data_IF_893374657574
#
_entry.id   IF_893374657574
#
_cell.length_a   1.000
_cell.length_b   1.000
_cell.length_c   1.000
_cell.angle_alpha   90.00
_cell.angle_beta   90.00
_cell.angle_gamma   90.00
#
_symmetry.space_group_name_H-M   'P 1'
#
loop_
_entity.id
_entity.type
_entity.pdbx_description
1 polymer ?
#
# COMPACT_ATOMS: atom_id res chain seq x y z
N UNK A 1 6.52 4.97 7.70
CA UNK A 1 7.69 5.44 8.01
C UNK A 1 8.47 7.20 8.02
N UNK A 2 7.44 8.27 8.37
CA UNK A 2 7.81 8.84 8.27
C UNK A 2 8.99 9.60 8.45
N UNK A 3 10.24 9.79 7.56
CA UNK A 3 11.44 10.17 7.46
C UNK A 3 11.69 11.61 8.44
N UNK A 4 11.64 11.55 9.94
CA UNK A 4 11.56 12.39 10.53
C UNK A 4 12.67 13.88 10.28
N UNK A 5 12.11 14.83 10.86
CA UNK A 5 12.87 16.55 10.54
C UNK A 5 14.33 16.51 10.52
N UNK A 6 14.53 15.52 11.84
CA UNK A 6 16.33 15.54 11.89
C UNK A 6 16.83 15.21 11.11
N UNK A 7 16.46 14.32 10.00
CA UNK A 7 17.67 14.32 8.63
C UNK A 7 17.99 15.40 7.68
N UNK A 8 16.86 16.17 7.18
CA UNK A 8 17.03 17.91 6.54
C UNK A 8 17.58 18.34 6.84
N UNK A 9 17.36 18.72 7.91
CA UNK A 9 18.21 20.14 8.97
C UNK A 9 19.74 19.18 9.15
N UNK A 10 19.79 18.45 9.19
CA UNK A 10 21.39 18.22 9.25
C UNK A 10 22.18 18.58 7.82
N UNK A 11 21.37 17.85 6.68
CA UNK A 11 21.82 18.21 5.06
C UNK A 11 21.98 19.19 5.19
N UNK A 12 20.89 20.14 5.77
CA UNK A 12 20.85 21.49 5.18
C UNK A 12 22.23 22.14 5.81
N UNK A 13 22.41 21.62 7.45
CA UNK A 13 23.32 22.68 7.73
C UNK A 13 25.03 22.41 7.12
N UNK A 14 24.97 20.89 7.17
CA UNK A 14 26.21 20.33 6.24
C UNK A 14 26.48 20.93 4.65
N UNK A 15 25.00 21.41 3.96
CA UNK A 15 25.30 22.04 2.67
C UNK A 15 25.32 23.49 2.79
N UNK A 16 25.16 24.32 4.12
CA UNK A 16 25.42 25.73 4.36
C UNK A 16 27.13 25.39 4.80
N UNK A 17 27.47 24.92 5.73
CA UNK A 17 29.24 24.87 6.03
C UNK A 17 30.09 24.63 4.42
N UNK A 18 29.90 23.60 4.26
CA UNK A 18 30.13 23.51 2.20
C UNK A 18 30.46 25.32 1.54
N UNK A 19 29.23 25.67 1.74
CA UNK A 19 28.93 26.77 0.68
C UNK A 19 29.71 28.14 1.30
N UNK A 20 29.44 28.14 3.03
CA UNK A 20 30.28 29.08 3.52
C UNK A 20 31.60 28.98 3.75
N UNK A 21 32.41 28.01 3.80
CA UNK A 21 33.78 27.33 4.03
C UNK A 21 34.71 27.57 2.43
N UNK A 22 34.15 27.42 1.29
CA UNK A 22 34.60 27.69 0.31
C UNK A 22 35.13 29.15 0.02
N UNK A 23 34.44 30.19 0.30
CA UNK A 23 34.68 31.80 0.35
C UNK A 23 35.81 32.20 1.32
N UNK A 24 35.98 31.41 2.42
CA UNK A 24 36.69 31.88 3.54
C UNK A 24 37.82 31.19 3.18
N UNK A 25 37.97 29.74 2.56
CA UNK A 25 38.94 29.31 2.15
C UNK A 25 40.01 30.14 1.03
N UNK A 26 38.96 30.54 -0.10
CA UNK A 26 39.73 31.71 -0.95
C UNK A 26 39.91 32.46 -0.50
N UNK A 27 39.47 33.27 0.07
CA UNK A 27 40.34 34.34 1.31
C UNK A 27 41.51 34.21 1.67
N UNK A 28 41.33 32.71 1.95
CA UNK A 28 42.91 32.62 2.85
C UNK A 28 44.06 32.06 1.83
N UNK A 29 43.35 32.07 0.59
CA UNK A 29 44.17 31.36 -0.20
C UNK A 29 45.09 32.80 -0.29
N UNK A 30 43.99 33.39 -1.03
CA UNK A 30 44.83 35.16 -1.46
C UNK A 30 45.34 35.61 -0.26
N UNK A 31 44.88 35.63 0.91
CA UNK A 31 45.91 36.28 2.01
C UNK A 31 47.15 35.80 2.28
N UNK A 32 47.41 34.42 2.03
CA UNK A 32 48.69 33.76 2.30
C UNK A 32 49.39 33.84 1.12
N UNK A 33 49.43 35.04 -0.33
CA UNK A 33 50.40 34.80 -1.36
C UNK A 33 50.57 33.70 -2.17
N UNK A 34 49.55 33.04 -1.81
CA UNK A 34 49.72 31.86 -2.99
C UNK A 34 49.23 32.25 -4.16
N UNK A 35 48.30 33.06 -4.51
CA UNK A 35 48.28 33.31 -5.60
C UNK A 35 49.03 34.03 -6.62
N UNK A 36 50.45 34.19 -6.06
CA UNK A 36 51.68 34.69 -6.87
C UNK A 36 52.03 34.26 -8.14
N UNK A 37 51.67 32.75 -7.66
CA UNK A 37 52.04 32.11 -9.20
C UNK A 37 51.02 30.87 -9.76
N UNK A 38 51.29 30.72 -10.83
CA UNK A 38 49.87 29.43 -11.18
C UNK A 38 49.91 28.62 -10.81
N UNK A 39 51.14 28.04 -10.25
CA UNK A 39 51.78 26.66 -9.95
C UNK A 39 51.37 26.21 -8.55
N UNK A 40 51.54 27.29 -7.65
CA UNK A 40 51.04 27.72 -6.21
C UNK A 40 49.25 27.47 -6.19
N UNK A 41 48.73 28.58 -6.60
CA UNK A 41 47.59 28.12 -6.93
C UNK A 41 46.63 27.06 -6.77
N UNK A 42 47.29 26.05 -8.27
CA UNK A 42 46.75 25.07 -8.74
C UNK A 42 46.78 23.71 -7.89
N UNK A 43 47.99 23.91 -7.02
CA UNK A 43 48.20 23.32 -6.09
C UNK A 43 47.25 23.33 -4.91
N UNK A 44 47.00 24.20 -4.36
CA UNK A 44 46.05 24.73 -3.61
C UNK A 44 44.60 24.72 -3.81
N UNK A 45 43.98 24.71 -4.85
CA UNK A 45 42.93 23.94 -5.27
C UNK A 45 42.70 22.68 -5.14
N UNK A 46 43.72 22.04 -5.85
CA UNK A 46 44.03 20.73 -6.10
C UNK A 46 43.85 20.08 -4.62
N UNK A 47 44.27 20.84 -3.61
CA UNK A 47 44.64 19.84 -2.27
C UNK A 47 43.01 20.10 -1.64
N UNK A 48 42.32 21.16 -1.87
CA UNK A 48 40.80 21.44 -1.17
C UNK A 48 39.74 20.27 -1.63
N UNK A 49 39.98 20.51 -3.28
CA UNK A 49 38.80 19.64 -3.85
C UNK A 49 38.89 18.52 -3.85
N UNK A 50 40.33 17.48 -3.47
CA UNK A 50 40.12 16.30 -3.57
C UNK A 50 39.93 16.54 -2.12
N UNK A 51 40.47 16.89 -1.25
CA UNK A 51 39.74 16.69 0.32
C UNK A 51 38.58 16.87 0.14
N UNK A 52 37.43 17.86 -0.79
CA UNK A 52 36.06 17.67 -0.62
C UNK A 52 35.24 16.44 -1.29
N UNK A 53 36.07 16.08 -2.22
CA UNK A 53 35.55 14.83 -2.93
C UNK A 53 36.14 13.08 -1.71
N UNK A 54 37.07 13.43 -1.07
CA UNK A 54 37.27 12.63 -0.53
C UNK A 54 36.19 12.45 0.97
N UNK A 55 36.15 13.40 1.50
CA UNK A 55 34.88 13.60 2.53
C UNK A 55 33.77 13.57 2.13
N UNK A 56 33.16 13.30 1.06
CA UNK A 56 31.85 13.42 0.35
C UNK A 56 32.04 12.13 0.16
N UNK A 57 33.13 11.05 -0.34
CA UNK A 57 32.79 9.68 -0.62
C UNK A 57 32.96 8.77 0.47
N UNK A 58 33.37 9.36 1.85
CA UNK A 58 33.33 8.74 3.02
C UNK A 58 31.79 9.00 3.66
N UNK A 59 31.34 10.31 3.20
CA UNK A 59 29.68 11.15 4.04
C UNK A 59 28.65 10.37 3.47
N UNK A 60 29.05 9.77 1.87
CA UNK A 60 27.68 9.84 1.24
C UNK A 60 28.00 7.89 0.96
N UNK A 61 26.75 7.56 2.37
CA UNK A 61 26.59 6.30 2.02
C UNK A 61 25.81 5.63 1.41
N UNK A 62 26.45 5.53 -0.20
CA UNK A 62 25.96 4.89 -1.47
C UNK A 62 24.95 4.12 -1.01
N UNK A 63 23.69 4.34 -1.75
CA UNK A 63 22.58 3.36 -2.09
C UNK A 63 22.90 1.84 -2.60
N UNK A 64 22.37 0.97 -1.97
CA UNK A 64 22.43 -0.42 -2.23
C UNK A 64 22.62 -0.71 -3.82
N UNK A 65 22.27 0.40 -4.58
CA UNK A 65 22.18 0.37 -5.79
C UNK A 65 23.47 0.21 -6.72
N UNK A 66 23.03 0.02 -8.01
CA UNK A 66 24.56 0.50 -9.23
C UNK A 66 25.01 1.54 -8.86
N UNK A 67 24.05 2.60 -9.28
CA UNK A 67 24.04 3.88 -9.24
C UNK A 67 25.31 4.62 -7.94
N UNK A 68 24.50 4.08 -6.64
CA UNK A 68 25.07 4.58 -5.74
C UNK A 68 26.70 4.32 -5.22
N UNK A 69 27.07 3.11 -6.36
CA UNK A 69 28.51 2.53 -6.19
C UNK A 69 28.89 3.01 -7.07
N UNK A 70 28.69 3.29 -8.40
CA UNK A 70 29.38 4.15 -9.22
C UNK A 70 28.97 5.20 -9.17
N UNK A 71 28.56 6.28 -8.03
CA UNK A 71 28.61 7.50 -7.68
C UNK A 71 29.81 7.60 -6.49
N UNK A 72 29.83 6.97 -5.92
CA UNK A 72 30.70 6.82 -4.83
C UNK A 72 32.25 6.71 -5.69
N UNK A 73 32.49 5.43 -6.39
CA UNK A 73 33.60 5.24 -7.21
C UNK A 73 34.08 6.45 -7.98
N UNK A 74 33.37 7.10 -8.84
CA UNK A 74 33.72 8.93 -9.38
C UNK A 74 34.13 9.62 -8.30
N UNK A 75 33.43 9.69 -6.99
CA UNK A 75 34.16 10.83 -6.19
C UNK A 75 35.71 10.34 -5.58
N UNK A 76 35.65 8.99 -5.74
CA UNK A 76 36.84 8.61 -5.11
C UNK A 76 37.62 8.75 -6.43
N UNK A 77 37.55 8.62 -7.69
CA UNK A 77 38.14 8.76 -8.97
C UNK A 77 38.83 10.48 -8.75
N UNK A 78 37.96 11.41 -8.41
CA UNK A 78 37.98 13.03 -8.40
C UNK A 78 38.85 13.29 -7.48
N UNK A 79 38.67 12.83 -6.14
CA UNK A 79 39.34 12.85 -4.86
C UNK A 79 41.00 12.36 -5.07
N UNK A 80 41.38 11.29 -5.70
CA UNK A 80 42.41 10.57 -6.30
C UNK A 80 43.53 11.59 -6.95
N UNK A 81 42.54 12.16 -8.48
CA UNK A 81 43.10 13.19 -9.63
C UNK A 81 43.48 14.37 -8.75
N UNK A 82 42.55 14.90 -8.32
CA UNK A 82 42.88 16.40 -7.59
C UNK A 82 44.13 16.43 -6.28
N UNK A 83 44.09 15.81 -5.60
CA UNK A 83 45.11 15.24 -4.93
C UNK A 83 46.49 15.17 -5.74
N UNK A 84 46.30 14.21 -6.67
CA UNK A 84 47.58 13.73 -7.52
C UNK A 84 47.96 15.58 -8.13
N UNK A 85 47.17 16.21 -8.63
CA UNK A 85 47.23 17.41 -8.70
C UNK A 85 48.07 18.21 -8.22
N UNK A 86 47.48 18.51 -6.89
CA UNK A 86 47.81 19.12 -5.81
C UNK A 86 49.67 18.60 -5.81
N UNK A 87 49.87 17.50 -5.50
CA UNK A 87 50.84 17.33 -5.49
C UNK A 87 52.21 17.58 -6.52
N UNK A 88 51.37 17.42 -8.04
CA UNK A 88 52.67 17.35 -8.68
C UNK A 88 52.56 19.46 -9.08
N UNK A 89 51.49 20.05 -8.62
CA UNK A 89 51.66 21.39 -8.88
C UNK A 89 52.56 22.40 -7.54
N UNK A 90 52.64 21.64 -6.42
CA UNK A 90 53.76 21.54 -5.32
C UNK A 90 55.16 21.10 -5.47
N UNK A 91 54.81 20.32 -6.25
CA UNK A 91 56.12 20.17 -7.01
C UNK A 91 56.89 20.60 -7.49
N UNK A 92 56.31 21.16 -8.85
CA UNK A 92 56.58 22.30 -10.24
C UNK A 92 57.15 23.85 -9.11
N UNK A 93 55.84 24.19 -7.94
CA UNK A 93 56.40 25.54 -7.39
C UNK A 93 57.03 25.59 -6.63
N UNK A 94 58.17 24.56 -6.20
CA UNK A 94 59.32 24.57 -5.27
C UNK A 94 60.21 24.80 -6.18
N UNK A 95 60.54 24.01 -7.87
CA UNK A 95 60.87 23.96 -8.42
C UNK A 95 61.40 25.41 -9.35
N UNK A 96 60.77 26.38 -9.24
CA UNK A 96 60.65 27.39 -9.54
C UNK A 96 60.19 27.23 -11.24
N UNK A 97 59.53 26.43 -11.63
CA UNK A 97 57.95 26.91 -12.59
C UNK A 97 58.19 26.78 -13.70
N UNK A 98 59.22 26.30 -14.03
CA UNK A 98 59.25 26.37 -15.80
C UNK A 98 58.74 24.61 -16.34
N UNK A 99 57.88 24.47 -16.75
CA UNK A 99 57.47 23.40 -16.89
C UNK A 99 58.07 22.38 -18.24
N UNK A 100 58.44 22.17 -18.90
CA UNK A 100 59.11 21.13 -20.13
C UNK A 100 57.64 20.41 -19.99
N UNK A 101 56.45 20.60 -19.68
CA UNK A 101 55.09 19.73 -19.59
C UNK A 101 54.51 19.80 -20.35
N UNK A 102 53.58 21.34 -21.73
CA UNK A 102 52.93 21.19 -21.95
C UNK A 102 51.60 19.93 -22.37
N UNK A 103 52.64 18.88 -22.43
CA UNK A 103 51.11 17.84 -22.60
C UNK A 103 50.34 17.18 -21.45
N UNK A 104 51.16 17.42 -20.43
CA UNK A 104 50.54 17.27 -19.02
C UNK A 104 49.55 17.98 -18.66
N UNK A 105 49.63 18.81 -19.16
CA UNK A 105 48.36 19.64 -18.55
C UNK A 105 47.36 19.52 -19.69
N UNK A 106 47.72 19.41 -21.09
CA UNK A 106 46.30 18.67 -21.81
C UNK A 106 45.87 18.07 -21.58
N UNK A 107 46.79 16.95 -21.13
CA UNK A 107 45.59 15.30 -20.99
C UNK A 107 45.24 15.30 -19.37
N UNK A 108 45.62 16.18 -18.34
CA UNK A 108 45.13 16.60 -17.53
C UNK A 108 43.40 17.19 -17.48
N UNK A 109 43.04 18.32 -17.98
CA UNK A 109 41.85 18.34 -18.82
C UNK A 109 41.03 17.59 -19.40
N UNK A 110 41.55 16.39 -20.31
CA UNK A 110 40.50 15.65 -20.34
C UNK A 110 40.39 14.73 -19.69
N UNK A 111 40.96 13.91 -18.82
CA UNK A 111 40.91 12.95 -17.74
C UNK A 111 39.23 13.97 -16.70
N UNK A 112 39.45 15.11 -16.41
CA UNK A 112 38.57 15.78 -15.62
C UNK A 112 37.51 15.75 -16.53
N UNK A 113 37.29 16.10 -17.72
CA UNK A 113 35.91 15.74 -19.09
C UNK A 113 35.24 14.53 -18.73
N UNK A 114 35.95 13.67 -18.36
CA UNK A 114 35.35 11.80 -18.63
C UNK A 114 35.11 11.60 -17.21
N UNK A 115 35.97 12.46 -16.20
CA UNK A 115 35.22 12.15 -14.81
C UNK A 115 34.32 12.43 -14.36
N UNK A 116 34.01 13.84 -15.15
CA UNK A 116 32.80 14.90 -15.25
C UNK A 116 31.43 14.12 -15.38
N UNK A 117 31.67 13.25 -16.76
CA UNK A 117 30.31 12.50 -17.28
C UNK A 117 30.54 11.29 -16.47
N UNK A 118 31.30 10.91 -16.18
CA UNK A 118 31.21 9.38 -15.11
C UNK A 118 30.22 10.12 -13.84
N UNK A 119 30.61 10.91 -13.31
CA UNK A 119 30.10 11.47 -12.20
C UNK A 119 28.69 11.79 -12.56
N UNK A 120 28.17 12.42 -13.62
CA UNK A 120 27.18 12.90 -14.27
C UNK A 120 26.28 11.37 -14.89
N UNK A 121 26.51 10.70 -14.95
CA UNK A 121 26.24 9.27 -15.60
C UNK A 121 25.59 8.52 -13.87
N UNK A 122 26.83 8.24 -13.21
CA UNK A 122 26.48 7.87 -11.72
C UNK A 122 25.04 8.55 -11.30
N UNK A 123 24.92 9.92 -10.75
CA UNK A 123 24.06 10.49 -10.27
C UNK A 123 23.05 10.64 -11.02
N UNK A 124 22.76 10.36 -12.02
CA UNK A 124 21.48 10.34 -13.03
C UNK A 124 20.85 8.86 -12.64
N UNK A 125 22.17 7.86 -12.91
CA UNK A 125 21.63 6.30 -12.53
C UNK A 125 21.26 6.12 -10.60
N UNK A 126 21.86 6.66 -9.33
CA UNK A 126 21.43 6.76 -8.54
C UNK A 126 19.73 7.76 -8.61
N UNK A 127 19.55 8.52 -9.37
CA UNK A 127 18.44 9.29 -9.26
C UNK A 127 17.00 8.34 -9.95
N UNK A 128 17.88 7.93 -10.72
CA UNK A 128 16.51 6.66 -11.75
C UNK A 128 15.89 5.97 -10.60
N UNK A 129 17.34 5.02 -9.69
CA UNK A 129 17.21 3.91 -8.55
C UNK A 129 16.03 4.71 -7.81
N UNK A 130 16.42 5.97 -7.05
CA UNK A 130 15.32 6.50 -6.34
C UNK A 130 14.12 6.72 -6.54
N UNK A 131 14.20 7.10 -8.03
CA UNK A 131 12.60 7.25 -8.24
C UNK A 131 11.67 5.82 -8.80
N UNK A 132 12.43 4.66 -8.53
CA UNK A 132 11.50 3.41 -8.95
C UNK A 132 11.30 3.06 -7.44
N UNK A 133 12.29 3.08 -6.75
CA UNK A 133 12.05 2.71 -5.20
C UNK A 133 10.76 3.16 -4.73
N UNK A 134 10.58 4.93 -4.96
CA UNK A 134 9.91 5.59 -4.47
C UNK A 134 8.14 5.03 -5.44
N UNK A 135 8.01 4.56 -6.88
CA UNK A 135 7.32 4.43 -7.57
C UNK A 135 6.54 3.16 -6.65
N UNK A 136 7.38 2.07 -6.49
CA UNK A 136 7.41 1.00 -6.12
C UNK A 136 6.67 0.61 -4.56
N UNK A 137 6.65 1.76 -3.67
CA UNK A 137 6.37 2.31 -2.94
C UNK A 137 5.24 2.60 -2.21
N UNK A 138 4.64 4.02 -3.30
CA UNK A 138 3.42 4.42 -3.37
C UNK A 138 2.48 3.35 -4.77
N UNK A 139 3.01 2.70 -5.30
CA UNK A 139 2.07 1.62 -5.84
C UNK A 139 1.52 0.62 -5.01
N UNK A 140 2.55 -0.21 -4.10
CA UNK A 140 2.21 -0.77 -2.73
C UNK A 140 1.01 -0.08 -1.72
N UNK A 141 1.21 0.65 -1.55
CA UNK A 141 0.37 1.88 -0.74
C UNK A 141 -1.16 1.93 -1.40
N UNK A 142 -0.70 2.35 -2.82
CA UNK A 142 -2.71 2.76 -3.42
C UNK A 142 -2.76 0.80 -3.50
N UNK A 143 -2.23 0.06 -3.79
CA UNK A 143 -3.09 -1.26 -3.91
C UNK A 143 -3.43 -1.39 -2.69
N UNK A 144 -2.91 -1.25 -1.42
CA UNK A 144 -3.35 -1.66 -0.05
C UNK A 144 -4.39 -0.80 -0.20
N UNK A 145 -4.72 0.21 0.04
CA UNK A 145 -5.97 1.43 -0.30
C UNK A 145 -7.16 0.76 -1.14
N UNK A 146 -6.41 0.42 -2.18
CA UNK A 146 -7.92 -0.13 -3.20
C UNK A 146 -8.32 -0.97 -2.54
N UNK A 147 -7.52 -2.86 -1.80
CA UNK A 147 -7.97 -3.57 -1.85
C UNK A 147 -8.59 -3.75 -0.15
N UNK A 148 -8.80 -2.59 0.49
CA UNK A 148 -9.35 -2.00 1.65
C UNK A 148 -11.03 -1.69 0.82
N UNK A 149 -10.82 -0.08 0.66
CA UNK A 149 -11.72 0.50 -0.86
C UNK A 149 -12.84 -1.31 -1.24
N UNK A 150 -11.96 -1.93 -1.23
CA UNK A 150 -13.45 -3.04 -2.33
C UNK A 150 -13.52 -3.83 -1.52
N UNK A 151 -12.83 -4.48 -0.23
CA UNK A 151 -13.35 -5.11 0.94
C UNK A 151 -14.83 -4.22 0.96
N UNK A 152 -14.79 -2.58 1.61
CA UNK A 152 -15.62 -2.11 2.14
C UNK A 152 -17.48 -2.22 0.82
N UNK A 153 -16.51 -2.26 -0.19
CA UNK A 153 -17.52 -2.52 -1.18
C UNK A 153 -18.79 -3.33 -1.15
N UNK A 154 -18.08 -4.62 -0.46
CA UNK A 154 -18.71 -5.88 -0.77
C UNK A 154 -19.53 -6.06 0.47
N UNK A 155 -19.33 -4.96 1.17
CA UNK A 155 -20.32 -5.14 3.00
C UNK A 155 -21.79 -4.52 2.23
N UNK A 156 -22.77 -4.66 2.77
CA UNK A 156 -23.79 -4.31 3.25
C UNK A 156 -23.62 -3.48 5.09
N UNK A 157 -23.62 -1.95 4.57
CA UNK A 157 -23.74 -1.07 5.34
C UNK A 157 -24.19 -1.39 7.00
N UNK A 158 -26.29 -1.43 6.48
CA UNK A 158 -26.94 -1.77 8.06
C UNK A 158 -26.36 -2.75 8.36
N UNK A 159 -26.38 -4.22 7.79
CA UNK A 159 -26.35 -5.20 8.59
C UNK A 159 -25.27 -6.10 8.93
N UNK A 160 -23.63 -5.02 8.14
CA UNK A 160 -22.35 -5.46 7.87
C UNK A 160 -22.09 -7.22 7.75
N UNK A 161 -23.13 -7.54 6.54
CA UNK A 161 -23.45 -9.54 5.71
C UNK A 161 -22.91 -8.18 4.56
N UNK A 162 -22.53 -9.56 4.14
CA UNK A 162 -21.99 -9.18 1.97
C UNK A 162 -23.27 -8.60 1.46
N UNK A 163 -23.08 -7.79 0.35
CA UNK A 163 -24.09 -7.28 -0.08
C UNK A 163 -24.33 -8.09 -1.47
N UNK A 164 -25.48 -7.51 -2.04
CA UNK A 164 -25.86 -8.08 -3.41
C UNK A 164 -24.48 -8.02 -3.84
N UNK A 165 -23.91 -7.15 -4.50
CA UNK A 165 -23.02 -7.08 -5.22
C UNK A 165 -21.76 -8.50 -5.61
N UNK A 166 -21.54 -9.01 -4.02
CA UNK A 166 -20.89 -9.40 -3.33
C UNK A 166 -21.42 -10.96 -4.32
N UNK A 167 -22.70 -11.07 -3.77
CA UNK A 167 -23.30 -12.52 -4.20
C UNK A 167 -23.20 -12.45 -5.51
N UNK A 168 -23.09 -11.54 -6.16
CA UNK A 168 -23.88 -11.80 -8.14
C UNK A 168 -22.20 -11.76 -8.18
N UNK A 169 -21.27 -10.91 -7.70
CA UNK A 169 -19.67 -11.95 -8.16
C UNK A 169 -19.41 -13.16 -7.83
N UNK A 170 -20.05 -13.87 -6.50
CA UNK A 170 -19.82 -14.91 -6.52
C UNK A 170 -20.66 -16.16 -7.11
N UNK A 171 -21.74 -16.31 -8.00
CA UNK A 171 -22.58 -16.27 -9.01
C UNK A 171 -22.03 -16.39 -10.09
N UNK A 172 -21.22 -15.49 -10.45
CA UNK A 172 -20.46 -14.96 -11.71
C UNK A 172 -18.87 -15.92 -11.62
N UNK A 173 -18.55 -16.44 -10.61
CA UNK A 173 -17.46 -16.59 -10.62
C UNK A 173 -17.70 -18.58 -11.25
N UNK A 174 -17.28 -19.07 -11.77
CA UNK A 174 -17.07 -20.38 -12.57
C UNK A 174 -16.69 -21.44 -11.77
N UNK A 175 -16.14 -21.18 -10.41
CA UNK A 175 -15.93 -22.14 -9.10
C UNK A 175 -17.42 -22.49 -9.04
N UNK A 176 -17.08 -24.45 -8.82
CA UNK A 176 -18.26 -25.21 -8.69
C UNK A 176 -18.71 -24.92 -6.90
N UNK A 177 -19.83 -25.04 -6.81
CA UNK A 177 -20.18 -24.86 -5.49
C UNK A 177 -20.91 -26.32 -4.99
N UNK A 178 -20.42 -26.64 -3.49
CA UNK A 178 -20.65 -28.02 -3.14
C UNK A 178 -21.36 -27.53 -1.66
N UNK A 179 -22.41 -28.08 -1.24
CA UNK A 179 -22.79 -27.80 -0.10
C UNK A 179 -24.11 -27.39 -0.30
N UNK A 180 -25.08 -26.55 1.30
CA UNK A 180 -26.53 -25.92 1.19
C UNK A 180 -26.35 -24.39 1.11
N UNK A 181 -27.33 -23.71 -0.23
CA UNK A 181 -27.67 -22.57 0.17
C UNK A 181 -29.09 -22.55 0.37
N UNK A 182 -28.84 -21.51 1.17
CA UNK A 182 -30.44 -20.76 2.60
C UNK A 182 -30.52 -19.71 1.65
N UNK A 183 -31.93 -19.58 1.20
CA UNK A 183 -32.66 -18.26 1.29
C UNK A 183 -33.87 -17.91 2.03
N UNK A 184 -33.36 -16.82 2.26
CA UNK A 184 -34.48 -16.10 4.14
C UNK A 184 -35.05 -14.83 3.28
N UNK A 185 -36.42 -14.79 3.37
CA UNK A 185 -37.13 -13.81 3.35
C UNK A 185 -37.84 -13.36 5.38
N UNK A 186 -37.98 -12.03 5.36
CA UNK A 186 -38.52 -11.79 6.63
C UNK A 186 -40.09 -11.56 6.63
N UNK A 187 -41.07 -12.32 7.68
CA UNK A 187 -42.08 -12.26 7.42
C UNK A 187 -42.80 -10.92 8.03
N UNK A 188 -43.83 -10.39 6.99
CA UNK A 188 -44.26 -8.84 7.55
C UNK A 188 -43.31 -8.07 7.78
N UNK A 189 -41.96 -7.84 6.90
CA UNK A 189 -41.33 -6.50 7.74
C UNK A 189 -42.09 -5.28 7.37
N UNK A 190 -42.34 -5.40 6.52
CA UNK A 190 -43.39 -4.09 5.46
C UNK A 190 -44.29 -3.06 6.59
N UNK A 191 -44.97 -4.46 7.24
CA UNK A 191 -45.80 -4.20 8.36
C UNK A 191 -45.07 -3.83 9.68
N UNK A 192 -44.10 -4.77 9.93
CA UNK A 192 -43.17 -3.57 10.67
C UNK A 192 -42.62 -2.38 11.03
N UNK A 193 -42.29 -1.62 9.58
CA UNK A 193 -41.95 -0.74 9.73
C UNK A 193 -42.92 0.01 9.49
N UNK A 194 -44.30 -0.19 8.97
CA UNK A 194 -45.34 0.49 8.65
C UNK A 194 -45.87 1.11 10.14
N UNK A 195 -45.99 0.15 11.27
CA UNK A 195 -46.35 0.35 12.45
C UNK A 195 -45.26 0.50 13.27
N UNK A 196 -44.04 0.59 13.64
CA UNK A 196 -43.24 1.00 14.15
C UNK A 196 -41.77 2.27 13.50
N UNK A 197 -41.94 2.18 12.86
CA UNK A 197 -40.84 3.15 11.51
C UNK A 197 -39.69 2.51 11.09
N UNK A 198 -39.21 2.69 10.56
CA UNK A 198 -37.81 2.53 9.14
C UNK A 198 -36.96 2.41 10.45
N UNK A 199 -36.67 3.43 11.44
CA UNK A 199 -35.68 3.18 12.42
C UNK A 199 -35.45 2.04 12.96
N UNK A 200 -36.95 1.48 13.34
CA UNK A 200 -37.46 -0.12 14.53
C UNK A 200 -36.42 -1.60 13.03
N UNK A 201 -36.92 -1.31 11.70
CA UNK A 201 -36.74 -2.08 11.11
C UNK A 201 -35.47 -2.57 10.71
N UNK A 202 -34.45 -1.08 11.14
CA UNK A 202 -33.25 -0.66 10.59
C UNK A 202 -32.31 -1.75 11.33
N UNK A 203 -33.13 -1.36 13.15
CA UNK A 203 -32.37 -2.12 14.36
C UNK A 203 -32.61 -3.65 14.01
N UNK A 204 -33.67 -3.86 14.00
CA UNK A 204 -34.27 -5.48 13.70
C UNK A 204 -33.05 -6.30 12.27
N UNK A 205 -33.19 -5.62 11.35
CA UNK A 205 -32.06 -6.13 10.09
C UNK A 205 -30.64 -6.15 10.64
N UNK A 206 -30.13 -4.83 11.75
CA UNK A 206 -28.90 -5.14 11.90
C UNK A 206 -28.68 -6.43 13.05
N UNK A 207 -29.60 -6.69 13.98
CA UNK A 207 -29.50 -7.47 14.86
C UNK A 207 -29.46 -8.68 14.02
N UNK A 208 -30.20 -9.03 13.03
CA UNK A 208 -30.46 -10.07 11.42
C UNK A 208 -28.94 -10.06 11.48
N UNK A 209 -28.39 -9.16 10.63
CA UNK A 209 -26.76 -9.47 10.36
C UNK A 209 -26.17 -10.11 11.35
N UNK A 210 -25.92 -9.77 12.80
CA UNK A 210 -25.60 -10.15 13.94
C UNK A 210 -25.38 -11.50 13.78
N UNK A 211 -26.62 -11.62 13.95
CA UNK A 211 -27.20 -13.33 14.52
C UNK A 211 -27.13 -13.93 13.51
N UNK A 212 -27.02 -13.86 12.38
CA UNK A 212 -26.40 -14.63 10.91
C UNK A 212 -25.00 -14.99 11.10
N UNK A 213 -24.08 -13.44 11.34
CA UNK A 213 -23.06 -13.62 11.27
C UNK A 213 -22.35 -14.71 12.33
N UNK A 214 -23.01 -14.89 14.08
CA UNK A 214 -22.68 -15.28 14.88
C UNK A 214 -23.03 -17.02 15.12
N UNK A 215 -24.03 -17.46 14.02
CA UNK A 215 -24.87 -18.81 14.03
C UNK A 215 -24.11 -19.40 12.66
N UNK A 216 -23.04 -18.81 12.03
CA UNK A 216 -22.52 -19.60 11.10
C UNK A 216 -21.12 -19.41 11.30
N UNK A 217 -20.32 -20.27 10.71
CA UNK A 217 -18.96 -20.63 10.34
C UNK A 217 -17.94 -19.70 9.43
N UNK A 218 -16.85 -19.97 9.72
CA UNK A 218 -15.66 -18.50 9.22
C UNK A 218 -15.92 -19.13 7.95
N UNK A 219 -16.13 -20.52 7.31
CA UNK A 219 -16.07 -20.80 6.01
C UNK A 219 -17.33 -20.53 5.03
N UNK A 220 -18.57 -20.16 6.31
CA UNK A 220 -19.66 -19.84 5.35
C UNK A 220 -19.99 -18.37 4.97
N UNK A 221 -20.73 -18.41 3.71
CA UNK A 221 -21.11 -16.78 3.93
C UNK A 221 -22.53 -15.97 3.77
N UNK A 222 -22.27 -15.46 4.03
CA UNK A 222 -23.67 -14.38 4.38
C UNK A 222 -24.09 -13.32 3.58
N UNK A 223 -25.03 -13.32 3.25
CA UNK A 223 -25.54 -11.79 2.02
C UNK A 223 -26.78 -11.20 2.42
N UNK A 224 -26.70 -10.31 2.72
CA UNK A 224 -28.36 -9.59 2.37
C UNK A 224 -28.07 -9.30 0.97
N UNK A 225 -28.97 -10.35 0.12
CA UNK A 225 -29.39 -9.80 -1.32
C UNK A 225 -30.18 -8.49 -1.48
N UNK A 226 -31.49 -8.63 -0.52
CA UNK A 226 -32.62 -7.07 -0.87
C UNK A 226 -32.88 -6.62 0.51
N UNK A 227 -34.10 -6.23 0.11
CA UNK A 227 -34.36 -5.51 1.75
C UNK A 227 -34.56 -6.07 3.27
N UNK A 228 -34.83 -7.48 2.99
CA UNK A 228 -35.19 -7.80 4.16
C UNK A 228 -34.83 -9.39 3.43
N UNK A 229 -34.06 -9.46 2.46
CA UNK A 229 -33.75 -10.73 1.64
C UNK A 229 -32.03 -11.25 2.29
N UNK A 230 -32.05 -12.51 2.80
CA UNK A 230 -30.84 -12.98 3.28
C UNK A 230 -30.52 -14.72 2.38
N UNK A 231 -28.94 -14.31 2.27
CA UNK A 231 -28.70 -15.89 1.22
C UNK A 231 -27.77 -15.98 2.34
N UNK A 232 -27.62 -17.97 2.76
CA UNK A 232 -26.46 -17.79 3.01
C UNK A 232 -25.89 -19.57 2.47
N UNK A 233 -24.54 -19.13 2.46
CA UNK A 233 -24.07 -20.60 1.73
C UNK A 233 -23.62 -20.92 2.66
N UNK A 234 -23.65 -22.25 2.96
CA UNK A 234 -22.87 -23.67 4.02
C UNK A 234 -22.02 -23.96 2.95
N UNK A 235 -20.67 -24.02 3.04
CA UNK A 235 -19.90 -24.59 2.41
C UNK A 235 -19.66 -26.35 2.89
N UNK A 236 -19.47 -27.20 1.98
CA UNK A 236 -19.50 -28.33 2.45
C UNK A 236 -20.21 -29.08 3.72
N UNK A 237 -21.61 -28.69 3.29
CA UNK A 237 -22.43 -29.22 4.69
C UNK A 237 -23.50 -29.75 3.86
N UNK A 238 -24.17 -30.95 4.60
CA UNK A 238 -25.06 -31.33 4.56
C UNK A 238 -26.50 -30.69 4.93
N UNK A 239 -27.83 -31.14 3.88
CA UNK A 239 -29.06 -30.30 4.42
C UNK A 239 -29.64 -30.80 5.66
N UNK A 240 -29.60 -32.16 5.92
CA UNK A 240 -29.77 -32.26 7.82
C UNK A 240 -29.08 -30.87 9.08
N UNK A 241 -27.97 -31.12 8.65
CA UNK A 241 -27.39 -30.04 9.62
C UNK A 241 -27.48 -29.17 9.41
N UNK A 242 -27.57 -28.01 8.18
CA UNK A 242 -28.04 -26.81 8.00
C UNK A 242 -29.66 -26.33 8.26
N UNK A 243 -30.81 -27.84 8.13
CA UNK A 243 -31.38 -27.54 8.58
C UNK A 243 -31.98 -27.31 10.10
N UNK A 244 -31.37 -28.40 11.01
CA UNK A 244 -31.06 -27.54 12.23
C UNK A 244 -30.39 -26.68 12.73
N UNK A 245 -29.43 -25.98 11.76
CA UNK A 245 -28.98 -24.80 12.39
C UNK A 245 -30.31 -23.76 11.84
N UNK A 246 -30.91 -23.78 10.57
CA UNK A 246 -31.91 -23.06 10.44
C UNK A 246 -32.79 -22.51 11.38
N UNK A 247 -33.34 -23.98 11.69
CA UNK A 247 -34.35 -24.00 12.75
C UNK A 247 -34.14 -23.34 14.44
N UNK A 248 -32.61 -23.54 14.31
CA UNK A 248 -32.07 -22.38 15.56
C UNK A 248 -31.73 -21.28 15.75
N UNK A 249 -31.32 -20.14 14.61
CA UNK A 249 -31.54 -18.96 14.11
C UNK A 249 -33.00 -18.63 13.76
N UNK A 250 -34.24 -19.28 13.70
CA UNK A 250 -35.15 -18.85 13.47
C UNK A 250 -35.92 -19.34 15.08
N UNK A 251 -35.16 -19.85 16.00
CA UNK A 251 -35.76 -19.65 17.14
C UNK A 251 -35.02 -18.47 18.19
N UNK A 252 -33.85 -18.39 18.06
CA UNK A 252 -33.27 -17.20 18.00
C UNK A 252 -33.84 -16.23 18.04
N UNK A 253 -34.63 -16.06 16.69
CA UNK A 253 -35.26 -14.73 16.90
C UNK A 253 -36.45 -14.67 17.09
N UNK A 254 -37.36 -15.67 17.57
CA UNK A 254 -38.54 -15.49 17.99
C UNK A 254 -38.67 -14.70 19.43
N UNK A 255 -37.40 -14.94 20.04
CA UNK A 255 -37.12 -14.17 21.39
C UNK A 255 -36.00 -12.72 21.02
N UNK A 256 -36.25 -12.37 20.14
CA UNK A 256 -35.81 -11.29 19.94
C UNK A 256 -36.41 -10.23 20.30
N UNK A 257 -35.37 -9.18 21.09
CA UNK A 257 -36.01 -8.40 21.74
C UNK A 257 -35.71 -6.82 21.29
N UNK A 258 -36.62 -5.96 20.54
CA UNK A 258 -36.39 -4.49 20.20
C UNK A 258 -35.98 -3.93 21.64
N UNK A 259 -35.29 -2.53 21.69
CA UNK A 259 -35.17 -1.64 22.45
C UNK A 259 -35.97 -0.19 22.98
N UNK A 260 -37.35 -0.67 23.89
CA UNK A 260 -37.76 0.89 24.08
C UNK A 260 -39.85 0.05 23.68
N UNK A 261 -39.70 -1.48 22.84
CA UNK A 261 -40.58 -2.18 21.95
C UNK A 261 -41.11 -3.12 22.66
N UNK A 262 -40.01 -4.11 23.58
CA UNK A 262 -39.40 -5.19 24.31
C UNK A 262 -39.84 -6.43 23.00
N UNK A 263 -40.68 -7.46 23.12
CA UNK A 263 -40.59 -8.63 22.45
C UNK A 263 -41.62 -8.41 21.19
N UNK A 264 -41.03 -8.34 20.04
CA UNK A 264 -41.14 -8.31 18.44
C UNK A 264 -41.51 -9.62 17.88
N UNK A 265 -42.77 -9.98 17.34
CA UNK A 265 -42.99 -11.38 16.67
C UNK A 265 -41.92 -11.47 15.25
N UNK A 266 -40.79 -11.25 15.28
CA UNK A 266 -39.92 -11.36 14.29
C UNK A 266 -39.91 -12.69 14.30
N UNK A 267 -40.31 -13.36 12.36
CA UNK A 267 -39.98 -14.58 11.86
C UNK A 267 -39.36 -14.16 10.39
N UNK A 268 -39.00 -15.52 9.96
CA UNK A 268 -38.52 -15.59 8.77
C UNK A 268 -38.88 -17.00 7.72
N UNK A 269 -39.29 -17.00 6.90
CA UNK A 269 -39.76 -18.08 5.72
C UNK A 269 -38.00 -18.19 5.22
N UNK A 270 -37.94 -19.26 4.97
CA UNK A 270 -36.61 -19.61 4.30
C UNK A 270 -37.04 -21.44 3.45
N UNK A 271 -36.11 -21.43 2.62
CA UNK A 271 -35.86 -22.65 1.61
C UNK A 271 -34.64 -22.97 1.25
N UNK A 272 -34.42 -24.10 1.41
CA UNK A 272 -32.31 -24.78 1.03
C UNK A 272 -32.75 -25.85 -0.26
N UNK A 273 -31.47 -25.82 -0.71
CA UNK A 273 -30.86 -26.55 -1.51
C UNK A 273 -30.15 -27.11 -1.29
N UNK A 274 -29.14 -28.28 -2.28
CA UNK A 274 -28.00 -28.64 -1.48
C UNK A 274 -27.46 -29.01 -2.98
N UNK A 275 -26.45 -29.00 -2.77
CA UNK A 275 -25.22 -29.12 -4.70
C UNK A 275 -24.34 -30.53 -4.16
N UNK A 276 -24.12 -31.67 -4.56
CA UNK A 276 -22.78 -32.11 -3.88
C UNK A 276 -21.78 -31.16 -4.72
N UNK A 277 -21.71 -31.10 -6.06
CA UNK A 277 -20.78 -30.07 -6.71
C UNK A 277 -21.52 -29.55 -8.23
N UNK A 278 -22.08 -28.64 -8.18
CA UNK A 278 -22.49 -27.82 -9.28
C UNK A 278 -22.48 -26.08 -9.35
N UNK A 279 -23.15 -25.29 -10.41
CA UNK A 279 -23.21 -24.09 -10.72
C UNK A 279 -24.15 -23.77 -9.22
N UNK A 280 -23.39 -22.67 -8.72
CA UNK A 280 -24.32 -21.90 -7.21
C UNK A 280 -25.41 -21.42 -7.66
N UNK A 281 -25.46 -20.59 -8.95
CA UNK A 281 -26.69 -20.29 -9.49
C UNK A 281 -28.09 -21.19 -9.16
N UNK A 282 -27.86 -22.47 -10.19
CA UNK A 282 -28.72 -23.17 -10.15
C UNK A 282 -29.28 -23.91 -8.75
N UNK A 283 -28.57 -23.93 -7.95
CA UNK A 283 -28.62 -24.16 -6.13
C UNK A 283 -29.55 -23.28 -5.63
N UNK A 284 -28.99 -22.07 -5.68
CA UNK A 284 -29.82 -20.60 -5.38
C UNK A 284 -31.27 -20.61 -5.80
N UNK A 285 -31.50 -20.97 -7.32
CA UNK A 285 -32.43 -20.69 -7.41
C UNK A 285 -33.98 -21.86 -7.26
N UNK A 286 -33.20 -22.85 -7.00
CA UNK A 286 -34.29 -24.08 -6.36
C UNK A 286 -34.05 -23.90 -4.62
N UNK A 287 -33.43 -23.62 -3.69
CA UNK A 287 -33.47 -22.54 -2.58
C UNK A 287 -34.77 -21.59 -2.76
N UNK A 288 -34.39 -20.68 -3.04
CA UNK A 288 -35.18 -19.69 -3.46
C UNK A 288 -36.81 -19.89 -3.76
N UNK A 289 -36.88 -21.10 -4.60
CA UNK A 289 -38.07 -21.95 -5.08
C UNK A 289 -38.85 -22.20 -4.20
N UNK A 290 -37.83 -23.31 -3.09
CA UNK A 290 -38.13 -23.90 -2.21
C UNK A 290 -38.94 -22.80 -0.63
N UNK A 291 -38.22 -21.81 -0.26
CA UNK A 291 -38.72 -20.89 -0.04
C UNK A 291 -40.44 -20.19 -0.19
N UNK A 292 -40.28 -19.74 -1.09
CA UNK A 292 -41.81 -19.13 -2.00
C UNK A 292 -42.85 -20.12 -1.83
N UNK A 293 -42.33 -21.96 -2.20
CA UNK A 293 -43.22 -22.60 -1.46
C UNK A 293 -43.59 -22.32 -0.23
N UNK A 294 -42.62 -22.48 0.57
CA UNK A 294 -43.13 -22.70 2.24
C UNK A 294 -44.01 -21.28 2.22
N UNK A 295 -43.72 -20.39 2.09
CA UNK A 295 -44.14 -18.94 2.28
C UNK A 295 -45.63 -19.20 1.88
N UNK A 296 -45.92 -19.81 0.78
CA UNK A 296 -47.34 -20.01 0.17
C UNK A 296 -48.04 -20.86 0.90
N UNK A 297 -48.14 -22.16 1.23
CA UNK A 297 -48.06 -22.83 2.06
C UNK A 297 -48.62 -22.45 3.45
N UNK A 298 -47.88 -21.41 4.36
CA UNK A 298 -48.02 -20.93 5.66
C UNK A 298 -49.18 -19.73 5.46
N UNK A 299 -48.82 -18.94 4.60
CA UNK A 299 -49.94 -17.89 3.86
C UNK A 299 -51.94 -18.60 4.15
N UNK A 300 -51.54 -19.76 3.04
CA UNK A 300 -52.36 -20.27 3.25
C UNK A 300 -53.32 -21.13 4.62
N UNK A 301 -52.57 -21.62 5.39
CA UNK A 301 -52.97 -22.03 6.74
C UNK A 301 -53.28 -20.88 7.48
N UNK A 302 -53.05 -19.70 7.53
CA UNK A 302 -53.07 -18.59 8.37
C UNK A 302 -54.59 -17.85 7.97
N UNK A 303 -54.99 -18.15 6.78
CA UNK A 303 -55.91 -17.40 6.39
C UNK A 303 -57.70 -18.40 6.18
#
# INVERSE_FOLDING_TARGET
ARAGPSRAVHTRKTLLRVLLGFPLFLAVVYLLGLNSSFEGFQAVHGLVLGSIYLYSFFMIRGGSGVGGRLFRFALLGFAIAFLHNAVVFFYLYNRGGRPQWPRYLQYNSLYDYELMALLAIAAMAMWIENQRDRIDALSGELDAVRRDSLKNLDLDRLTGLQNQAALERRLESSQPFAGVVAVCDMDNFKSINDQFGHLVGDEILRNIGHLLRSSIRKEDEAFRWGGDEFVILFGNQNLPVVKTRMLEIRRRLNDFRVRGYGVLPISFSWGTSEAVTGPLRQVLDAADHDMYSYKKRRTAHDA
#
